data_IF_311525567465
#
_entry.id   IF_311525567465
#
_cell.length_a   1.000
_cell.length_b   1.000
_cell.length_c   1.000
_cell.angle_alpha   90.00
_cell.angle_beta   90.00
_cell.angle_gamma   90.00
#
_symmetry.space_group_name_H-M   'P 1'
#
loop_
_entity.id
_entity.type
_entity.pdbx_description
1 polymer ?
#
# COMPACT_ATOMS: atom_id res chain seq x y z
N UNK A 1 16.53 2.75 7.04
CA UNK A 1 15.70 2.59 7.45
C UNK A 1 14.64 3.81 7.24
N UNK A 2 14.52 4.93 7.03
CA UNK A 2 14.41 6.25 7.17
C UNK A 2 13.69 6.16 5.85
N UNK A 3 13.76 5.49 4.87
CA UNK A 3 13.63 5.91 3.57
C UNK A 3 11.82 4.55 3.85
N UNK A 4 12.18 3.07 3.92
CA UNK A 4 11.35 2.45 4.50
C UNK A 4 9.69 3.22 5.25
N UNK A 5 10.40 3.95 6.60
CA UNK A 5 9.36 4.67 7.40
C UNK A 5 9.02 5.57 6.85
N UNK A 6 9.45 6.27 6.01
CA UNK A 6 8.81 7.64 5.33
C UNK A 6 7.42 6.46 4.39
N UNK A 7 8.05 5.77 3.64
CA UNK A 7 6.29 4.98 2.53
C UNK A 7 5.88 4.48 3.79
N UNK A 8 6.23 3.57 4.71
CA UNK A 8 4.75 3.74 5.76
C UNK A 8 3.85 4.87 6.29
N UNK A 9 4.96 5.86 6.29
CA UNK A 9 4.30 7.24 6.74
C UNK A 9 3.45 7.83 5.60
N UNK A 10 3.80 7.40 4.46
CA UNK A 10 2.79 7.91 3.38
C UNK A 10 1.59 7.85 2.97
N UNK A 11 1.72 6.03 3.96
CA UNK A 11 0.39 5.10 3.87
C UNK A 11 -0.53 5.80 4.67
N UNK A 12 0.50 5.75 5.92
CA UNK A 12 -0.71 6.65 6.91
C UNK A 12 -1.66 8.22 6.78
N UNK A 13 -0.62 8.92 6.27
CA UNK A 13 -0.88 10.51 5.54
C UNK A 13 -1.47 10.48 4.64
N UNK A 14 -1.65 9.40 3.69
CA UNK A 14 -2.50 9.36 2.66
C UNK A 14 -3.82 8.72 3.02
N UNK A 15 -3.73 8.02 4.15
CA UNK A 15 -4.97 7.48 4.63
C UNK A 15 -5.26 5.98 3.95
N UNK A 16 -4.64 5.22 3.01
CA UNK A 16 -4.84 4.22 2.16
C UNK A 16 -5.52 3.31 2.89
N UNK A 17 -5.33 2.62 3.89
CA UNK A 17 -6.21 1.88 4.78
C UNK A 17 -7.90 2.23 4.68
N UNK A 18 -8.16 3.34 5.52
CA UNK A 18 -9.50 4.11 5.18
C UNK A 18 -10.38 4.22 3.83
N UNK A 19 -8.97 4.86 2.84
CA UNK A 19 -9.76 4.79 0.85
C UNK A 19 -9.78 3.51 0.94
N UNK A 20 -9.38 2.41 1.20
CA UNK A 20 -9.27 1.11 0.47
C UNK A 20 -10.86 0.41 1.39
N UNK A 21 -10.67 0.87 2.54
CA UNK A 21 -12.24 0.59 3.36
C UNK A 21 -13.38 1.10 2.98
N UNK A 22 -13.32 2.03 2.37
CA UNK A 22 -14.64 2.96 2.16
C UNK A 22 -14.58 2.52 0.55
N UNK A 23 -13.67 1.91 -0.32
CA UNK A 23 -13.76 1.49 -1.17
C UNK A 23 -14.75 0.00 -1.90
N UNK A 24 -14.25 -0.81 -0.36
CA UNK A 24 -15.30 -1.97 -0.57
C UNK A 24 -16.23 -2.13 -0.24
N UNK A 25 -16.57 -0.89 0.93
CA UNK A 25 -17.65 -1.14 1.41
C UNK A 25 -18.85 -0.32 0.59
N UNK A 26 -18.11 0.67 -0.41
CA UNK A 26 -19.00 1.15 -1.44
C UNK A 26 -19.16 -0.06 -2.60
N UNK A 27 -18.22 -0.81 -2.75
CA UNK A 27 -18.76 -1.82 -3.90
C UNK A 27 -19.87 -2.89 -3.31
N UNK A 28 -19.54 -3.23 -1.99
CA UNK A 28 -20.58 -3.86 -1.12
C UNK A 28 -22.18 -3.60 -1.06
N UNK A 29 -22.61 -2.42 -1.22
CA UNK A 29 -23.32 -1.34 -0.97
C UNK A 29 -24.08 -1.37 -2.48
N UNK A 30 -23.67 -0.87 -3.41
CA UNK A 30 -24.15 -1.29 -4.95
C UNK A 30 -24.29 -2.44 -5.11
N UNK A 31 -23.68 -3.99 -5.15
CA UNK A 31 -24.29 -5.46 -4.78
C UNK A 31 -25.29 -5.18 -4.38
N UNK A 32 -25.60 -4.93 -2.68
CA UNK A 32 -26.81 -5.02 -1.98
C UNK A 32 -27.74 -4.63 -2.89
N UNK A 33 -27.70 -3.16 -3.35
CA UNK A 33 -28.63 -2.57 -4.00
C UNK A 33 -29.07 -2.90 -5.30
N UNK A 34 -28.04 -3.42 -6.85
CA UNK A 34 -28.48 -4.37 -7.69
C UNK A 34 -28.99 -5.62 -7.70
N UNK A 35 -28.73 -6.42 -6.46
CA UNK A 35 -29.32 -7.70 -6.11
C UNK A 35 -30.05 -8.14 -5.46
N UNK A 36 -30.18 -7.46 -4.06
CA UNK A 36 -31.22 -7.45 -2.87
C UNK A 36 -30.74 -8.44 -1.83
N UNK A 37 -28.98 -8.83 -2.12
CA UNK A 37 -28.69 -9.48 -0.79
C UNK A 37 -27.84 -9.07 -0.22
N UNK A 38 -28.16 -8.98 1.10
CA UNK A 38 -27.67 -8.34 2.17
C UNK A 38 -26.08 -9.23 2.74
N UNK A 39 -25.95 -10.70 1.87
CA UNK A 39 -24.75 -11.22 2.78
C UNK A 39 -23.75 -10.81 2.05
N UNK A 40 -23.47 -9.83 1.17
CA UNK A 40 -22.40 -8.90 0.98
C UNK A 40 -21.75 -8.34 1.97
N UNK A 41 -22.45 -7.03 2.37
CA UNK A 41 -22.24 -6.53 3.92
C UNK A 41 -22.08 -7.35 5.07
N UNK A 42 -22.81 -8.41 4.95
CA UNK A 42 -22.52 -9.43 6.64
C UNK A 42 -20.99 -9.73 6.10
N UNK A 43 -20.59 -10.17 5.20
CA UNK A 43 -19.68 -10.91 4.61
C UNK A 43 -18.24 -10.15 4.76
N UNK A 44 -18.54 -8.53 4.66
CA UNK A 44 -17.34 -7.46 4.68
C UNK A 44 -17.41 -7.16 5.90
N UNK A 45 -18.61 -7.20 7.01
CA UNK A 45 -18.57 -7.09 8.36
C UNK A 45 -17.68 -7.87 9.34
N UNK A 46 -17.64 -8.66 8.89
CA UNK A 46 -16.85 -9.92 9.32
C UNK A 46 -15.54 -10.02 9.07
N UNK A 47 -14.97 -9.57 7.43
CA UNK A 47 -14.01 -9.63 7.29
C UNK A 47 -12.98 -8.43 7.37
N UNK A 48 -13.39 -7.18 7.99
CA UNK A 48 -13.16 -5.90 8.61
C UNK A 48 -11.75 -6.30 9.66
N UNK A 49 -11.37 -6.93 10.70
CA UNK A 49 -10.35 -7.24 11.15
C UNK A 49 -9.06 -7.63 10.15
N UNK A 50 -9.59 -8.73 9.27
CA UNK A 50 -8.56 -9.15 8.29
C UNK A 50 -8.25 -7.95 7.22
N UNK A 51 -9.16 -7.54 6.55
CA UNK A 51 -9.13 -6.27 5.56
C UNK A 51 -8.14 -5.62 6.28
N UNK A 52 -7.93 -4.96 7.40
CA UNK A 52 -7.24 -4.01 8.48
C UNK A 52 -5.42 -4.26 8.37
N UNK A 53 -5.12 -6.07 8.36
CA UNK A 53 -3.87 -7.04 8.67
C UNK A 53 -3.51 -7.33 7.68
N UNK A 54 -3.77 -7.77 6.80
CA UNK A 54 -3.52 -8.18 5.55
C UNK A 54 -3.68 -7.80 4.33
N UNK A 55 -4.02 -6.26 4.33
CA UNK A 55 -4.44 -5.61 2.86
C UNK A 55 -3.06 -5.31 1.89
N UNK A 56 -3.60 -5.90 0.93
CA UNK A 56 -2.58 -5.20 -0.02
C UNK A 56 -3.08 -3.94 -0.89
N UNK A 57 -2.29 -3.32 -0.40
CA UNK A 57 -2.25 -1.66 -1.26
C UNK A 57 -2.25 -1.89 -2.64
N UNK A 58 -3.19 -1.06 -3.43
CA UNK A 58 -3.43 -0.97 -4.89
C UNK A 58 -1.65 -0.25 -5.34
N UNK A 59 -1.53 -0.67 -6.47
CA UNK A 59 -0.40 -0.01 -7.46
C UNK A 59 -0.29 1.74 -6.82
N UNK A 60 -1.97 2.09 -6.83
CA UNK A 60 -1.72 3.87 -7.38
C UNK A 60 -1.52 4.12 -5.58
N UNK A 61 -1.99 3.20 -4.69
CA UNK A 61 -1.60 3.85 -3.47
C UNK A 61 0.01 3.82 -3.08
N UNK A 62 0.78 2.32 -3.64
CA UNK A 62 1.98 2.51 -3.67
C UNK A 62 2.94 3.50 -4.35
N UNK A 63 2.44 3.98 -5.45
CA UNK A 63 2.68 5.14 -6.07
C UNK A 63 2.54 6.57 -4.96
N UNK A 64 1.71 6.95 -4.72
CA UNK A 64 1.52 7.79 -3.54
C UNK A 64 2.42 7.79 -2.56
N UNK A 65 2.57 6.42 -1.74
CA UNK A 65 3.11 6.61 -0.63
C UNK A 65 4.98 6.92 -1.50
N UNK A 66 5.30 6.12 -2.20
CA UNK A 66 6.68 6.33 -3.14
C UNK A 66 6.80 7.35 -3.40
N UNK A 67 6.17 8.39 -3.65
CA UNK A 67 6.28 9.91 -3.60
C UNK A 67 6.05 10.55 -2.63
N UNK A 68 5.49 10.43 -1.93
CA UNK A 68 5.87 10.27 0.01
C UNK A 68 7.25 10.64 0.06
N UNK A 69 7.32 9.32 -0.13
CA UNK A 69 8.65 8.86 0.69
C UNK A 69 9.74 9.77 -0.47
N UNK A 70 9.80 10.14 -1.35
CA UNK A 70 10.51 10.31 -2.35
C UNK A 70 10.98 12.25 -1.63
N UNK A 71 9.85 12.64 -1.85
CA UNK A 71 9.84 13.75 -1.33
C UNK A 71 10.61 14.01 0.18
N UNK A 72 9.78 13.60 0.77
CA UNK A 72 10.36 13.39 2.25
C UNK A 72 11.87 13.58 2.58
N UNK A 73 12.51 11.96 1.75
CA UNK A 73 14.19 11.92 1.38
C UNK A 73 14.52 13.10 0.81
N UNK A 74 13.93 13.51 -0.29
CA UNK A 74 14.88 14.81 -1.05
C UNK A 74 14.80 16.13 -0.26
N UNK A 75 13.45 16.36 0.64
CA UNK A 75 13.53 17.54 1.41
C UNK A 75 14.69 17.66 2.65
N UNK A 76 15.15 16.44 2.84
CA UNK A 76 16.35 16.03 4.14
C UNK A 76 17.54 15.94 2.87
N UNK A 77 17.55 16.12 2.26
CA UNK A 77 18.62 16.29 1.33
C UNK A 77 19.52 14.45 1.02
N UNK A 78 18.63 13.80 1.66
CA UNK A 78 18.96 12.01 1.61
C UNK A 78 18.97 11.94 -0.09
N UNK A 79 19.84 11.06 -0.08
CA UNK A 79 19.58 10.62 -1.60
C UNK A 79 18.52 9.26 -1.84
N UNK A 80 17.16 9.35 -2.67
CA UNK A 80 16.55 8.28 -2.40
C UNK A 80 16.82 7.09 -3.42
N UNK A 81 18.35 7.20 -4.21
CA UNK A 81 18.67 5.99 -3.98
C UNK A 81 18.67 4.89 -3.08
N UNK A 82 18.85 5.28 -1.90
CA UNK A 82 18.82 4.73 -0.61
C UNK A 82 17.64 3.63 -0.29
N UNK A 83 16.26 4.35 -0.71
CA UNK A 83 15.39 3.14 -1.43
C UNK A 83 15.68 2.02 -2.16
N UNK A 84 16.15 2.88 -3.19
CA UNK A 84 16.17 1.58 -4.46
C UNK A 84 16.83 0.85 -3.51
N UNK A 85 18.36 0.50 -2.97
CA UNK A 85 18.98 -0.17 -2.98
C UNK A 85 18.29 -1.15 -1.43
N UNK A 86 17.43 -0.89 -0.78
CA UNK A 86 16.56 -1.41 0.03
C UNK A 86 15.55 -2.39 -0.77
N UNK A 87 14.83 -2.03 -1.58
CA UNK A 87 14.30 -2.34 -2.21
C UNK A 87 14.63 -3.77 -3.02
N UNK A 88 15.80 -3.52 -3.66
CA UNK A 88 16.76 -4.40 -4.49
C UNK A 88 16.82 -5.57 -3.06
N UNK A 89 17.75 -5.14 -2.40
CA UNK A 89 17.83 -6.32 -1.08
C UNK A 89 16.45 -6.99 -0.45
N UNK A 90 15.84 -6.27 -0.44
CA UNK A 90 14.52 -6.90 0.12
C UNK A 90 14.08 -7.71 -1.17
N UNK A 91 13.85 -8.03 -2.17
CA UNK A 91 13.68 -8.44 -3.58
C UNK A 91 14.56 -9.51 -3.78
N UNK A 92 15.58 -9.20 -3.34
CA UNK A 92 16.88 -10.11 -3.74
C UNK A 92 17.14 -11.35 -2.56
N UNK A 93 16.63 -11.26 -1.05
CA UNK A 93 17.02 -11.84 -0.24
C UNK A 93 16.21 -13.03 0.28
N UNK A 94 14.80 -13.95 -0.71
CA UNK A 94 14.15 -15.04 -0.69
C UNK A 94 13.44 -14.77 0.78
N UNK A 95 13.57 -13.76 1.84
CA UNK A 95 13.12 -13.44 3.06
C UNK A 95 11.71 -12.47 2.93
N UNK A 96 11.50 -12.50 1.94
CA UNK A 96 10.08 -11.33 1.40
C UNK A 96 9.01 -11.60 1.59
N UNK A 97 8.85 -12.63 2.13
CA UNK A 97 7.36 -12.80 2.62
C UNK A 97 6.61 -11.96 3.22
N UNK A 98 7.17 -10.75 4.53
CA UNK A 98 6.69 -9.75 5.28
C UNK A 98 6.11 -8.54 3.71
N UNK A 99 7.08 -8.04 3.86
CA UNK A 99 7.44 -6.49 2.81
C UNK A 99 6.33 -6.95 1.34
N UNK A 100 7.26 -7.84 0.93
CA UNK A 100 6.57 -7.73 -0.64
C UNK A 100 5.22 -8.39 -0.83
N UNK A 101 4.71 -9.29 0.60
CA UNK A 101 3.22 -9.74 0.75
C UNK A 101 2.20 -8.73 0.65
N UNK A 102 2.48 -7.78 1.35
CA UNK A 102 1.18 -6.31 1.44
C UNK A 102 1.62 -5.44 0.77
N UNK A 103 3.12 -5.61 -0.14
CA UNK A 103 3.60 -4.50 -1.03
C UNK A 103 3.66 -4.98 -2.19
N UNK A 104 2.85 -5.21 -3.21
CA UNK A 104 3.05 -5.52 -4.34
C UNK A 104 4.33 -4.78 -5.69
N UNK A 105 4.65 -5.32 -6.62
CA UNK A 105 5.28 -4.45 -7.36
C UNK A 105 6.47 -3.56 -7.26
N UNK A 106 7.26 -4.36 -6.84
CA UNK A 106 8.80 -4.03 -6.49
C UNK A 106 9.31 -3.22 -7.97
N UNK A 107 9.12 -3.92 -9.05
CA UNK A 107 9.89 -3.47 -10.43
C UNK A 107 9.25 -2.27 -10.99
N UNK A 108 7.84 -2.13 -10.67
CA UNK A 108 7.51 -0.62 -11.09
C UNK A 108 8.11 0.70 -10.14
N UNK A 109 8.12 0.38 -8.69
CA UNK A 109 8.59 1.18 -7.60
C UNK A 109 10.26 1.31 -8.15
N UNK A 110 10.94 0.92 -8.78
CA UNK A 110 12.15 1.02 -8.56
C UNK A 110 12.60 1.88 -9.73
N UNK A 111 11.39 1.34 -10.94
CA UNK A 111 11.23 2.63 -12.21
C UNK A 111 10.91 4.24 -11.40
N UNK A 112 9.91 4.67 -10.72
CA UNK A 112 9.80 5.32 -9.95
C UNK A 112 11.20 6.27 -9.75
N UNK A 113 12.27 5.47 -8.78
CA UNK A 113 13.20 6.51 -7.70
C UNK A 113 14.18 6.06 -8.97
N UNK A 114 14.29 5.51 -10.53
CA UNK A 114 15.45 5.67 -11.38
C UNK A 114 15.70 7.14 -11.95
N UNK A 115 15.33 8.00 -11.52
CA UNK A 115 14.61 9.22 -12.52
C UNK A 115 15.86 9.97 -11.78
#
# INVERSE_FOLDING_TARGET
LESILAHEVGHVVQRHSLRQLIQGSTIALIMMAVTGDISAVAAMSGALPVLLTETYYSREFEREADQYAYDHLHARGISPQHFVRILERIAGSGETIGFLSTHPSVDERLQTFSR
#
